data_IF_437418394242
#
_entry.id   IF_437418394242
#
_cell.length_a   1.000
_cell.length_b   1.000
_cell.length_c   1.000
_cell.angle_alpha   90.00
_cell.angle_beta   90.00
_cell.angle_gamma   90.00
#
_symmetry.space_group_name_H-M   'P 1'
#
loop_
_entity.id
_entity.type
_entity.pdbx_description
1 polymer ?
#
# COMPACT_ATOMS: atom_id res chain seq x y z
N UNK A 1 -17.56 20.86 -35.17
CA UNK A 1 -16.84 21.26 -33.93
C UNK A 1 -15.32 20.36 -34.48
N UNK A 2 -14.44 20.65 -34.71
CA UNK A 2 -13.34 20.35 -34.77
C UNK A 2 -12.27 20.98 -33.38
N UNK A 3 -11.89 19.24 -32.69
CA UNK A 3 -10.94 19.32 -31.96
C UNK A 3 -9.54 19.57 -31.76
N UNK A 4 -8.64 21.21 -31.78
CA UNK A 4 -7.38 21.48 -32.07
C UNK A 4 -6.76 20.22 -31.74
N UNK A 5 -5.77 20.42 -33.31
CA UNK A 5 -4.74 19.33 -32.93
C UNK A 5 -3.35 19.51 -31.50
N UNK A 6 -3.50 20.51 -31.13
CA UNK A 6 -2.44 20.60 -29.81
C UNK A 6 -3.42 19.62 -28.80
N UNK A 7 -4.52 20.22 -28.64
CA UNK A 7 -5.14 19.18 -27.73
C UNK A 7 -4.78 17.81 -27.47
N UNK A 8 -4.82 17.34 -28.70
CA UNK A 8 -4.38 15.71 -29.32
C UNK A 8 -3.13 15.43 -28.65
N UNK A 9 -2.17 16.48 -29.22
CA UNK A 9 -0.85 16.10 -28.85
C UNK A 9 -0.32 15.94 -26.99
N UNK A 10 -1.01 17.00 -26.39
CA UNK A 10 -0.81 16.83 -24.80
C UNK A 10 -1.85 15.82 -24.29
N UNK A 11 -2.93 15.40 -24.89
CA UNK A 11 -3.51 13.83 -24.25
C UNK A 11 -2.54 12.49 -24.97
N UNK A 12 -1.99 12.54 -25.77
CA UNK A 12 -1.37 11.46 -26.30
C UNK A 12 0.12 11.36 -25.67
N UNK A 13 0.46 12.46 -24.97
CA UNK A 13 2.15 12.44 -24.89
C UNK A 13 1.49 11.86 -23.47
N UNK A 14 0.45 12.38 -22.29
CA UNK A 14 0.06 12.23 -21.33
C UNK A 14 -0.90 10.59 -21.13
N UNK A 15 -1.21 10.07 -21.93
CA UNK A 15 -1.52 8.74 -22.20
C UNK A 15 -0.45 7.68 -22.56
N UNK A 16 0.62 8.01 -23.13
CA UNK A 16 1.73 7.24 -23.18
C UNK A 16 2.65 7.29 -21.96
N UNK A 17 2.86 8.28 -21.51
CA UNK A 17 3.69 8.72 -20.14
C UNK A 17 2.71 7.68 -18.88
N UNK A 18 1.52 7.81 -18.96
CA UNK A 18 0.66 6.71 -18.13
C UNK A 18 1.03 5.17 -18.82
N UNK A 19 0.77 4.67 -18.98
CA UNK A 19 1.01 4.00 -20.15
C UNK A 19 2.51 3.18 -19.18
N UNK A 20 3.29 4.05 -19.62
CA UNK A 20 4.97 3.59 -19.37
C UNK A 20 4.88 3.12 -17.99
N UNK A 21 4.33 4.69 -17.40
CA UNK A 21 4.32 4.18 -15.41
C UNK A 21 3.49 2.91 -15.28
N UNK A 22 2.55 2.66 -16.02
CA UNK A 22 1.80 1.39 -15.20
C UNK A 22 2.31 0.33 -15.57
N UNK A 23 2.50 0.29 -17.00
CA UNK A 23 3.72 -1.26 -17.10
C UNK A 23 5.06 -1.45 -16.51
N UNK A 24 5.89 -0.01 -15.90
CA UNK A 24 6.80 -0.67 -15.14
C UNK A 24 6.42 -1.20 -13.89
N UNK A 25 4.97 -0.67 -13.03
CA UNK A 25 4.62 -0.79 -11.93
C UNK A 25 3.96 -2.37 -12.21
N UNK A 26 3.22 -2.86 -13.31
CA UNK A 26 3.00 -3.93 -13.54
C UNK A 26 4.43 -5.06 -13.30
N UNK A 27 5.42 -4.80 -14.29
CA UNK A 27 6.65 -5.40 -14.04
C UNK A 27 6.88 -5.79 -12.95
N UNK A 28 7.18 -4.20 -11.79
CA UNK A 28 7.94 -4.36 -10.56
C UNK A 28 7.09 -4.94 -9.92
N UNK A 29 5.39 -5.03 -10.14
CA UNK A 29 4.72 -5.79 -9.04
C UNK A 29 4.79 -7.30 -9.15
N UNK A 30 5.16 -7.85 -10.83
CA UNK A 30 5.76 -8.89 -10.67
C UNK A 30 6.88 -9.77 -10.56
N UNK A 31 7.59 -8.94 -10.54
CA UNK A 31 9.20 -9.44 -9.34
C UNK A 31 8.71 -9.86 -7.81
N UNK A 32 9.67 -11.00 -7.27
CA UNK A 32 9.57 -11.24 -6.14
C UNK A 32 9.49 -10.20 -5.14
N UNK A 33 8.47 -10.34 -3.53
CA UNK A 33 8.99 -9.45 -2.86
C UNK A 33 9.64 -8.77 -2.08
N UNK A 34 10.72 -9.28 -1.71
CA UNK A 34 11.84 -8.90 -1.49
C UNK A 34 12.81 -7.45 -2.53
N UNK A 35 12.34 -8.03 -3.86
CA UNK A 35 12.91 -7.10 -4.91
C UNK A 35 12.27 -6.17 -5.85
N UNK A 36 10.87 -6.23 -4.90
CA UNK A 36 10.04 -5.00 -5.59
C UNK A 36 10.57 -3.71 -4.97
N UNK A 37 10.94 -2.82 -5.79
CA UNK A 37 10.93 -1.41 -5.70
C UNK A 37 9.76 -0.01 -5.37
N UNK A 38 8.51 -0.98 -5.70
CA UNK A 38 7.35 -0.32 -4.83
C UNK A 38 6.81 -1.16 -3.68
N UNK A 39 6.95 -2.49 -3.34
CA UNK A 39 7.43 -2.51 -1.93
C UNK A 39 7.74 -1.80 -1.15
N UNK A 40 9.22 -1.94 -1.41
CA UNK A 40 10.37 -0.83 -0.53
C UNK A 40 10.12 0.70 -0.12
N UNK A 41 9.52 1.28 -1.34
CA UNK A 41 9.11 2.54 -1.38
C UNK A 41 7.67 2.60 -0.42
N UNK A 42 6.81 1.58 -0.28
CA UNK A 42 6.02 1.75 0.66
C UNK A 42 6.11 1.76 1.84
N UNK A 43 6.92 0.84 2.12
CA UNK A 43 7.28 0.56 3.38
C UNK A 43 8.30 1.57 4.31
N UNK A 44 9.07 2.18 3.17
CA UNK A 44 9.25 3.25 4.08
C UNK A 44 8.50 4.80 3.82
N UNK A 45 7.61 4.87 3.32
CA UNK A 45 6.44 5.59 3.07
C UNK A 45 5.92 5.79 4.60
N UNK A 46 5.46 4.11 4.88
CA UNK A 46 4.91 3.99 6.38
C UNK A 46 6.01 3.80 7.44
N UNK A 47 7.55 3.58 7.39
CA UNK A 47 8.40 3.83 8.46
C UNK A 47 7.83 5.57 8.78
N UNK A 48 8.47 6.23 7.69
CA UNK A 48 8.49 7.68 8.40
C UNK A 48 6.77 8.47 8.50
N UNK A 49 6.09 7.51 8.21
CA UNK A 49 5.00 8.06 8.97
C UNK A 49 4.89 7.24 10.78
N UNK A 50 5.48 5.91 10.95
CA UNK A 50 5.59 6.41 12.02
C UNK A 50 6.79 6.38 12.96
N UNK A 51 7.61 7.57 12.42
CA UNK A 51 8.16 8.04 13.21
C UNK A 51 7.69 9.51 13.55
N UNK A 52 7.22 10.31 12.29
CA UNK A 52 6.46 11.62 12.29
C UNK A 52 4.95 11.70 12.39
N UNK A 53 4.25 10.91 11.98
CA UNK A 53 2.89 11.05 11.76
C UNK A 53 2.50 10.32 13.53
N UNK A 54 2.59 9.61 13.33
CA UNK A 54 2.11 8.89 14.59
C UNK A 54 2.26 9.30 16.20
N UNK A 55 3.02 10.20 16.81
CA UNK A 55 2.81 10.83 17.85
C UNK A 55 1.84 12.06 17.75
N UNK A 56 1.42 12.54 16.31
CA UNK A 56 0.56 13.66 16.09
C UNK A 56 -0.92 12.93 16.24
N UNK A 57 -1.15 11.43 15.34
CA UNK A 57 -2.32 11.09 14.96
C UNK A 57 -2.82 9.77 15.86
N UNK A 58 -1.86 9.06 17.17
CA UNK A 58 -2.36 8.43 18.03
C UNK A 58 -3.90 8.92 19.06
N UNK A 59 -3.71 10.22 19.41
CA UNK A 59 -5.22 10.82 20.13
C UNK A 59 -6.11 10.45 19.16
N UNK A 60 -5.96 10.53 17.80
CA UNK A 60 -7.18 10.74 17.10
C UNK A 60 -7.82 9.66 16.42
N UNK A 61 -6.66 8.55 16.20
CA UNK A 61 -7.05 7.09 15.95
C UNK A 61 -6.28 5.98 16.27
N UNK A 62 -6.96 5.26 17.61
CA UNK A 62 -6.31 4.31 18.32
C UNK A 62 -6.33 3.10 17.12
N UNK A 63 -5.36 2.68 17.47
CA UNK A 63 -5.37 1.12 16.27
C UNK A 63 -6.08 -0.22 17.42
N UNK A 64 -7.10 -1.00 17.02
CA UNK A 64 -7.41 -2.16 18.07
C UNK A 64 -6.48 -3.36 17.88
N UNK A 65 -5.78 -3.86 16.83
CA UNK A 65 -5.44 -4.50 16.67
C UNK A 65 -3.44 -5.29 17.06
N UNK A 66 -3.03 -5.91 17.65
CA UNK A 66 -1.53 -6.34 17.75
C UNK A 66 -1.52 -7.41 17.04
N UNK A 67 -0.30 -7.29 16.22
CA UNK A 67 0.66 -5.88 16.01
C UNK A 67 -0.45 -4.66 15.39
N UNK A 68 0.08 -3.73 15.65
CA UNK A 68 -0.74 -2.47 15.35
C UNK A 68 -1.24 -2.51 13.58
N UNK A 69 -1.93 -1.71 13.39
CA UNK A 69 -2.43 -2.14 11.60
C UNK A 69 -1.36 -1.43 10.34
N UNK A 70 -0.49 -0.31 11.24
CA UNK A 70 0.74 0.18 10.29
C UNK A 70 1.90 -0.48 10.42
N UNK A 71 2.21 -1.65 11.35
CA UNK A 71 3.08 -2.46 11.76
C UNK A 71 3.35 -3.74 10.85
N UNK A 72 1.39 -4.39 11.00
CA UNK A 72 0.94 -5.39 10.29
C UNK A 72 1.24 -5.25 8.63
N UNK A 73 1.25 -3.99 8.13
CA UNK A 73 0.98 -3.46 6.99
C UNK A 73 2.45 -3.42 6.11
N UNK A 74 3.45 -3.06 7.35
CA UNK A 74 5.00 -3.62 6.80
C UNK A 74 4.97 -4.72 6.39
N UNK A 75 4.79 -5.54 7.56
CA UNK A 75 5.31 -6.89 7.50
C UNK A 75 4.14 -8.06 6.13
N UNK A 76 3.11 -7.19 6.24
CA UNK A 76 2.32 -7.80 5.08
C UNK A 76 2.72 -7.62 3.66
N UNK A 77 3.13 -6.52 3.56
CA UNK A 77 4.04 -6.25 2.08
C UNK A 77 5.66 -6.92 1.87
N UNK A 78 6.26 -7.01 3.08
CA UNK A 78 7.37 -7.67 2.85
C UNK A 78 7.67 -8.95 2.61
N UNK A 79 6.47 -9.95 3.12
CA UNK A 79 6.01 -11.42 3.10
C UNK A 79 5.44 -11.41 1.85
N UNK A 80 4.19 -10.77 1.25
CA UNK A 80 3.67 -11.00 0.02
C UNK A 80 3.78 -9.84 -1.26
N UNK A 81 4.59 -8.94 -1.15
CA UNK A 81 4.62 -7.60 -2.34
C UNK A 81 3.55 -6.73 -1.95
N UNK A 82 3.62 -6.26 -2.88
CA UNK A 82 3.01 -4.77 -2.65
C UNK A 82 1.14 -4.76 -2.88
N UNK A 83 1.03 -6.09 -4.15
CA UNK A 83 -0.43 -6.34 -4.63
C UNK A 83 -0.81 -6.97 -3.04
N UNK A 84 -0.78 -8.41 -2.62
CA UNK A 84 -1.58 -8.92 -2.03
C UNK A 84 -1.35 -8.55 -0.81
N UNK A 85 0.04 -7.83 0.13
CA UNK A 85 0.38 -7.23 1.52
C UNK A 85 -1.36 -6.03 1.40
N UNK A 86 -1.26 -5.28 0.10
CA UNK A 86 -1.95 -4.19 0.07
C UNK A 86 -3.32 -4.50 0.42
N UNK A 87 -4.00 -5.80 -0.48
CA UNK A 87 -5.57 -6.48 -0.29
C UNK A 87 -4.93 -6.89 1.65
N UNK A 88 -4.16 -7.52 2.08
CA UNK A 88 -4.51 -7.81 3.06
C UNK A 88 -4.46 -6.75 4.59
N UNK A 89 -3.76 -5.72 3.81
CA UNK A 89 -3.86 -4.41 4.98
C UNK A 89 -5.20 -4.13 4.82
N UNK A 90 -5.93 -3.59 3.70
CA UNK A 90 -6.69 -2.89 3.09
C UNK A 90 -8.30 -3.25 3.95
N UNK A 91 -8.11 -4.73 4.29
CA UNK A 91 -9.28 -5.79 4.64
C UNK A 91 -8.86 -5.97 6.44
N UNK A 92 -7.55 -5.58 6.64
CA UNK A 92 -7.52 -5.31 8.76
C UNK A 92 -8.34 -3.83 8.88
N UNK A 93 -8.00 -2.68 8.00
CA UNK A 93 -7.99 -1.44 8.01
C UNK A 93 -9.85 -1.42 7.96
N UNK A 94 -10.15 -1.49 7.26
CA UNK A 94 -11.67 -1.65 6.76
C UNK A 94 -12.68 -2.32 8.45
N UNK A 95 -11.51 -3.15 8.53
CA UNK A 95 -12.55 -3.96 10.06
C UNK A 95 -11.64 -3.29 11.62
N UNK A 96 -11.07 -2.62 11.22
CA UNK A 96 -10.21 -1.89 12.76
C UNK A 96 -10.91 -0.53 13.03
N UNK A 97 -12.43 -0.89 13.95
CA UNK A 97 -13.02 -0.26 14.07
C UNK A 97 -13.68 -0.23 15.56
N UNK A 98 -14.56 0.49 15.88
CA UNK A 98 -15.17 0.26 17.07
C UNK A 98 -16.15 -0.85 17.46
N UNK A 99 -16.02 -1.63 16.81
CA UNK A 99 -16.46 -3.21 17.03
C UNK A 99 -15.54 -4.55 17.06
N UNK A 100 -14.29 -4.06 17.42
CA UNK A 100 -12.91 -5.21 17.32
C UNK A 100 -12.61 -4.34 19.03
N UNK A 101 -12.24 -5.74 19.82
CA UNK A 101 -11.98 -5.35 20.85
C UNK A 101 -10.02 -4.54 20.87
N UNK A 102 -10.10 -3.97 22.06
CA UNK A 102 -9.27 -3.28 21.93
C UNK A 102 -7.54 -4.86 22.56
N UNK A 103 -5.98 -4.34 21.58
CA UNK A 103 -5.60 -5.23 21.69
C UNK A 103 -6.08 -7.26 21.03
N UNK A 104 -6.89 -7.24 20.07
CA UNK A 104 -7.00 -8.55 19.36
C UNK A 104 -6.27 -8.33 18.64
N UNK A 105 -5.12 -10.04 18.93
CA UNK A 105 -4.52 -10.81 17.99
C UNK A 105 -4.59 -11.20 16.63
N UNK A 106 -3.80 -10.61 15.66
CA UNK A 106 -4.33 -10.59 14.35
C UNK A 106 -2.76 -10.61 13.65
N UNK A 107 -2.10 -11.66 13.62
CA UNK A 107 -0.73 -11.46 13.24
C UNK A 107 -0.86 -11.71 11.57
N UNK A 108 0.31 -11.44 10.53
CA UNK A 108 0.39 -12.03 9.17
C UNK A 108 0.59 -13.06 8.80
N UNK A 109 -0.65 -13.71 8.13
CA UNK A 109 -0.47 -15.67 8.01
C UNK A 109 1.10 -15.35 7.23
N UNK A 110 1.30 -17.00 7.49
CA UNK A 110 2.80 -17.65 6.86
C UNK A 110 2.78 -17.70 5.41
N UNK A 111 3.64 -17.49 4.72
CA UNK A 111 3.64 -17.47 3.35
C UNK A 111 3.50 -19.66 2.42
N UNK A 112 2.84 -20.12 3.82
CA UNK A 112 2.87 -21.52 3.14
C UNK A 112 1.53 -21.58 3.31
N UNK A 113 0.14 -20.55 3.37
CA UNK A 113 -1.04 -20.52 3.68
C UNK A 113 -1.16 -20.07 2.10
N UNK A 114 -0.20 -20.19 1.27
CA UNK A 114 -0.66 -19.11 -0.13
C UNK A 114 -0.71 -20.50 -1.15
#
# INVERSE_FOLDING_TARGET
MSIPRERLWKRRFGLIGVALLVALFLLDSYRRPADQYSASAYVGTVRAYQTCGRPIIKPFCTCRYYPSCSEYSVEAVRTYGIRYGLFLTARRIASCNGSVPLGTWDPVPPDELK
#
